data_IF_588695396494
#
_entry.id   IF_588695396494
#
_cell.length_a   1.000
_cell.length_b   1.000
_cell.length_c   1.000
_cell.angle_alpha   90.00
_cell.angle_beta   90.00
_cell.angle_gamma   90.00
#
_symmetry.space_group_name_H-M   'P 1'
#
loop_
_entity.id
_entity.type
_entity.pdbx_description
1 polymer ?
#
# COMPACT_ATOMS: atom_id res chain seq x y z
N UNK A 1 -7.52 -3.92 -13.16
CA UNK A 1 -6.65 -4.28 -11.73
C UNK A 1 -7.10 -5.48 -11.75
N UNK A 2 -6.83 -6.66 -12.06
CA UNK A 2 -6.45 -7.83 -11.55
C UNK A 2 -5.66 -8.18 -10.18
N UNK A 3 -5.82 -9.00 -9.87
CA UNK A 3 -5.14 -8.88 -8.49
C UNK A 3 -3.80 -9.49 -9.10
N UNK A 4 -2.96 -10.20 -10.06
CA UNK A 4 -1.58 -10.31 -10.47
C UNK A 4 -1.08 -9.05 -10.82
N UNK A 5 -2.01 -8.33 -11.65
CA UNK A 5 -1.54 -6.60 -12.52
C UNK A 5 -0.85 -6.48 -11.48
N UNK A 6 -1.95 -6.43 -10.22
CA UNK A 6 -1.94 -5.34 -9.03
C UNK A 6 -0.47 -5.84 -8.45
N UNK A 7 0.04 -7.06 -8.17
CA UNK A 7 1.22 -7.69 -8.03
C UNK A 7 2.59 -7.37 -8.36
N UNK A 8 2.34 -6.91 -9.75
CA UNK A 8 3.31 -7.32 -10.69
C UNK A 8 3.66 -5.07 -10.40
N UNK A 9 2.33 -4.57 -10.68
CA UNK A 9 2.64 -2.81 -10.57
C UNK A 9 3.40 -2.44 -9.37
N UNK A 10 3.27 -3.20 -8.24
CA UNK A 10 3.92 -3.20 -6.95
C UNK A 10 5.25 -3.13 -6.75
N UNK A 11 5.43 -4.67 -7.66
CA UNK A 11 7.30 -4.99 -8.03
C UNK A 11 7.50 -3.83 -8.85
N UNK A 12 6.79 -3.56 -9.94
CA UNK A 12 7.29 -2.70 -11.20
C UNK A 12 7.97 -1.09 -10.17
N UNK A 13 7.13 -0.89 -9.45
CA UNK A 13 7.22 0.52 -8.87
C UNK A 13 7.92 -0.07 -7.30
N UNK A 14 8.28 -0.80 -7.19
CA UNK A 14 9.07 -1.18 -5.70
C UNK A 14 9.48 0.00 -4.97
N UNK A 15 10.25 0.70 -5.35
CA UNK A 15 10.53 2.10 -4.01
C UNK A 15 10.35 3.51 -4.88
N UNK A 16 9.30 3.43 -5.47
CA UNK A 16 8.46 4.64 -6.16
C UNK A 16 7.40 5.29 -5.37
N UNK A 17 7.93 6.32 -4.46
CA UNK A 17 7.06 7.05 -3.69
C UNK A 17 6.25 7.73 -4.34
N UNK A 18 6.38 8.17 -5.59
CA UNK A 18 6.17 9.69 -6.33
C UNK A 18 4.84 9.26 -7.05
N UNK A 19 3.71 10.05 -6.93
CA UNK A 19 2.65 9.84 -7.72
C UNK A 19 1.41 9.00 -7.14
N UNK A 20 0.19 8.54 -7.70
CA UNK A 20 -0.95 7.74 -7.22
C UNK A 20 -1.26 6.73 -7.33
N UNK A 21 -2.06 5.75 -6.19
CA UNK A 21 -2.35 4.66 -6.62
C UNK A 21 -3.64 3.85 -6.18
N UNK A 22 -4.08 3.25 -7.22
CA UNK A 22 -5.38 2.98 -6.99
C UNK A 22 -6.36 1.92 -5.75
N UNK A 23 -7.33 1.90 -5.75
CA UNK A 23 -8.15 1.35 -3.82
C UNK A 23 -7.14 0.06 -4.43
N UNK A 24 -7.97 -0.41 -5.78
CA UNK A 24 -7.66 -2.06 -5.48
C UNK A 24 -6.18 -2.43 -5.97
N UNK A 25 -5.59 -1.46 -6.13
CA UNK A 25 -3.69 -1.94 -6.34
C UNK A 25 -3.54 -1.96 -4.58
N UNK A 26 -3.89 -1.07 -3.79
CA UNK A 26 -3.70 -1.11 -2.37
C UNK A 26 -3.94 -2.50 -1.66
N UNK A 27 -5.13 -2.34 -1.81
CA UNK A 27 -6.04 -3.35 -1.16
C UNK A 27 -5.69 -4.83 -1.36
N UNK A 28 -5.87 -5.29 -2.80
CA UNK A 28 -4.75 -6.68 -3.46
C UNK A 28 -3.40 -7.02 -2.72
N UNK A 29 -2.64 -5.77 -3.19
CA UNK A 29 -1.42 -6.08 -2.38
C UNK A 29 -1.49 -6.38 -1.08
N UNK A 30 -2.01 -5.61 0.18
CA UNK A 30 -2.48 -6.29 1.18
C UNK A 30 -2.76 -7.13 1.61
N UNK A 31 -4.04 -7.79 0.77
CA UNK A 31 -4.25 -9.24 1.17
C UNK A 31 -3.00 -9.89 0.52
N UNK A 32 -2.35 -9.83 -0.71
CA UNK A 32 -1.59 -10.84 -0.89
C UNK A 32 -0.35 -10.82 -0.11
N UNK A 33 0.33 -9.32 1.10
CA UNK A 33 1.06 -9.75 2.31
C UNK A 33 0.25 -10.63 3.21
N UNK A 34 -1.23 -10.11 3.68
CA UNK A 34 -1.53 -11.11 4.67
C UNK A 34 -1.20 -12.76 4.18
N UNK A 35 -1.78 -13.11 3.04
CA UNK A 35 -1.79 -14.53 2.53
C UNK A 35 -0.38 -14.88 2.90
N UNK A 36 0.35 -14.12 1.92
CA UNK A 36 1.96 -14.76 2.00
C UNK A 36 2.17 -14.63 3.50
N UNK A 37 2.17 -13.68 4.30
CA UNK A 37 2.89 -13.99 5.62
C UNK A 37 2.19 -14.95 6.70
N UNK A 38 0.59 -15.50 5.97
CA UNK A 38 0.12 -16.31 7.04
C UNK A 38 0.50 -17.77 6.82
N UNK A 39 0.81 -17.91 5.22
CA UNK A 39 1.82 -19.13 4.99
C UNK A 39 3.15 -18.51 5.33
N UNK A 40 3.64 -18.18 5.10
CA UNK A 40 5.22 -18.30 5.57
C UNK A 40 5.40 -18.14 7.32
N UNK A 41 4.39 -18.06 7.91
CA UNK A 41 4.31 -18.05 9.08
C UNK A 41 4.22 -19.82 9.53
N UNK A 42 3.69 -20.29 9.02
CA UNK A 42 3.25 -21.82 9.34
C UNK A 42 4.78 -22.48 8.60
N UNK A 43 5.71 -22.21 7.92
CA UNK A 43 7.28 -22.92 7.08
C UNK A 43 7.63 -22.53 8.55
N UNK A 44 7.97 -20.66 8.93
CA UNK A 44 9.54 -21.18 9.84
C UNK A 44 9.44 -19.24 9.90
N UNK A 45 10.42 -19.08 11.05
CA UNK A 45 10.75 -17.83 11.13
C UNK A 45 11.56 -16.81 10.48
N UNK A 46 12.39 -17.35 9.96
CA UNK A 46 13.53 -17.09 9.17
C UNK A 46 12.72 -16.88 7.80
N UNK A 47 11.91 -17.70 6.87
CA UNK A 47 11.35 -16.96 5.54
C UNK A 47 10.05 -16.02 6.07
N UNK A 48 9.65 -16.48 6.86
CA UNK A 48 8.94 -15.34 7.25
C UNK A 48 9.58 -13.71 7.32
N UNK A 49 10.60 -13.31 8.09
CA UNK A 49 10.81 -12.57 8.59
C UNK A 49 11.70 -11.96 7.03
N UNK A 50 12.45 -12.74 6.16
CA UNK A 50 13.01 -12.02 4.88
C UNK A 50 12.06 -11.54 4.19
N UNK A 51 10.59 -12.45 4.20
CA UNK A 51 9.54 -11.92 3.35
C UNK A 51 8.93 -10.61 4.37
N UNK A 52 9.07 -10.06 5.12
CA UNK A 52 8.84 -8.86 6.04
C UNK A 52 9.83 -7.64 5.36
N UNK A 53 10.49 -7.90 5.64
CA UNK A 53 11.84 -7.40 5.01
C UNK A 53 11.71 -6.89 3.83
N UNK A 54 11.78 -7.78 2.82
CA UNK A 54 11.74 -7.78 1.32
C UNK A 54 10.08 -6.92 0.65
N UNK A 55 8.91 -6.99 1.14
CA UNK A 55 7.91 -6.10 1.54
C UNK A 55 7.44 -5.07 1.96
N UNK A 56 8.46 -4.50 3.15
CA UNK A 56 8.58 -3.63 3.62
C UNK A 56 8.48 -1.97 3.19
N UNK A 57 9.43 -1.90 2.13
CA UNK A 57 10.01 -0.84 0.86
C UNK A 57 8.37 -0.97 0.12
N UNK A 58 8.20 -2.24 -0.60
CA UNK A 58 6.63 -1.61 -1.22
C UNK A 58 5.61 -1.68 -0.97
N UNK A 59 5.37 -1.68 0.19
CA UNK A 59 4.33 -1.55 1.47
C UNK A 59 3.74 0.29 2.03
N UNK A 60 5.00 0.80 2.00
CA UNK A 60 5.23 2.21 2.26
C UNK A 60 4.77 2.51 1.22
N UNK A 61 6.08 2.23 -0.06
CA UNK A 61 5.38 3.08 -1.20
C UNK A 61 4.27 3.01 -1.94
N UNK A 62 3.50 1.86 -1.52
CA UNK A 62 2.14 1.96 -2.37
C UNK A 62 1.02 2.74 -1.23
N UNK A 63 1.48 2.37 0.20
CA UNK A 63 0.83 3.25 0.95
C UNK A 63 0.95 4.76 0.47
N UNK A 64 2.32 5.32 0.72
CA UNK A 64 2.36 6.71 0.27
C UNK A 64 1.38 7.00 -1.13
N UNK A 65 2.16 6.28 -2.31
CA UNK A 65 0.85 6.80 -2.92
C UNK A 65 -0.65 6.98 -3.07
N UNK A 66 -1.21 5.60 -1.94
CA UNK A 66 -2.45 5.92 -2.19
C UNK A 66 -2.76 7.06 -0.96
N UNK A 67 -1.83 7.37 -0.19
CA UNK A 67 -2.36 8.94 0.43
C UNK A 67 -2.47 10.09 -0.47
N UNK A 68 -1.18 9.87 -1.16
CA UNK A 68 -1.15 10.97 -2.17
C UNK A 68 -2.49 11.26 -3.34
N UNK A 69 -3.21 10.03 -2.96
CA UNK A 69 -4.41 9.68 -3.73
C UNK A 69 -5.35 10.72 -3.38
N UNK A 70 -5.84 10.79 -2.18
CA UNK A 70 -6.69 11.68 -1.11
C UNK A 70 -6.06 13.03 -0.46
N UNK A 71 -4.75 13.44 -1.90
CA UNK A 71 -4.21 14.64 -1.44
C UNK A 71 -3.49 14.93 0.34
N UNK A 72 -3.00 13.81 0.82
CA UNK A 72 -2.40 13.62 1.89
C UNK A 72 -1.23 13.36 1.64
N UNK A 73 -0.15 13.45 2.42
CA UNK A 73 1.49 13.39 2.72
C UNK A 73 1.74 12.11 2.83
N UNK A 74 2.65 11.39 2.31
CA UNK A 74 3.07 9.85 2.51
C UNK A 74 3.77 9.83 4.17
N UNK A 75 4.04 10.84 4.72
CA UNK A 75 4.07 11.04 6.40
C UNK A 75 2.65 10.61 7.36
N UNK A 76 1.86 10.64 7.00
CA UNK A 76 0.41 9.99 7.59
C UNK A 76 0.57 8.58 7.90
N UNK A 77 1.15 8.00 7.41
CA UNK A 77 1.33 6.20 7.99
C UNK A 77 1.99 6.65 9.17
N UNK A 78 3.01 7.20 9.63
CA UNK A 78 3.37 7.45 11.38
C UNK A 78 2.06 7.55 12.16
N UNK A 79 0.57 7.51 11.63
CA UNK A 79 0.10 7.65 12.51
C UNK A 79 -0.33 6.13 13.65
N UNK A 80 0.37 5.61 12.40
CA UNK A 80 0.06 3.77 12.97
C UNK A 80 0.75 3.48 13.99
N UNK A 81 2.20 4.77 14.17
CA UNK A 81 2.43 4.68 15.55
C UNK A 81 1.46 4.84 16.89
N UNK A 82 0.33 5.52 16.78
CA UNK A 82 -1.02 5.60 17.48
C UNK A 82 -1.95 4.78 17.51
N UNK A 83 -1.87 3.34 18.76
CA UNK A 83 -2.84 2.44 18.51
C UNK A 83 -3.99 2.79 18.44
N UNK A 84 -5.08 1.49 17.98
CA UNK A 84 -6.66 1.72 17.72
C UNK A 84 -6.80 3.23 17.02
N UNK A 85 -6.82 4.31 17.20
CA UNK A 85 -7.10 5.52 16.63
C UNK A 85 -6.47 5.94 15.35
N UNK A 86 -5.48 5.70 15.50
CA UNK A 86 -4.26 6.14 14.14
C UNK A 86 -4.96 4.68 13.26
N UNK A 87 -4.85 3.90 13.54
CA UNK A 87 -5.05 2.19 12.72
C UNK A 87 -6.57 2.80 11.64
N UNK A 88 -7.46 2.81 12.62
CA UNK A 88 -8.71 3.68 12.06
C UNK A 88 -8.15 4.28 11.13
N UNK A 89 -8.33 5.40 11.66
CA UNK A 89 -7.67 6.94 10.70
C UNK A 89 -6.90 6.45 9.43
N UNK A 90 -6.09 5.83 9.44
CA UNK A 90 -5.41 5.41 8.32
C UNK A 90 -6.12 4.12 7.15
N UNK A 91 -6.93 3.27 7.50
CA UNK A 91 -7.78 2.57 7.01
C UNK A 91 -8.78 3.40 6.44
N UNK A 92 -9.11 4.29 6.84
CA UNK A 92 -10.26 5.26 6.45
C UNK A 92 -9.76 6.18 5.46
N UNK A 93 -8.44 6.63 5.70
CA UNK A 93 -7.50 7.12 4.37
C UNK A 93 -7.71 6.25 3.36
N UNK A 94 -6.94 5.02 3.35
CA UNK A 94 -6.67 4.69 2.50
C UNK A 94 -7.76 3.79 1.61
N UNK A 95 -8.78 3.80 2.28
CA UNK A 95 -10.25 3.41 1.79
C UNK A 95 -11.03 4.35 1.41
N UNK A 96 -10.72 5.75 1.30
CA UNK A 96 -11.50 7.10 0.67
C UNK A 96 -11.47 6.93 -0.98
N UNK A 97 -12.29 8.21 -1.30
CA UNK A 97 -12.26 8.74 -2.64
C UNK A 97 -10.65 8.98 -2.65
N UNK A 98 -10.69 8.66 -4.46
CA UNK A 98 -9.24 9.22 -5.06
C UNK A 98 -9.65 10.42 -5.15
N UNK A 99 -9.19 11.47 -5.47
CA UNK A 99 -9.81 12.90 -5.56
C UNK A 99 -8.68 13.80 -6.71
N UNK A 100 -8.87 14.31 -7.87
CA UNK A 100 -7.88 15.28 -8.60
C UNK A 100 -7.41 16.00 -7.13
N UNK A 101 -5.85 15.97 -7.40
CA UNK A 101 -5.43 16.70 -6.23
C UNK A 101 -3.62 17.12 -6.47
N UNK A 102 -2.41 17.88 -5.68
CA UNK A 102 -1.32 18.44 -6.05
C UNK A 102 -0.51 17.42 -6.76
N UNK A 103 -0.78 15.74 -6.51
CA UNK A 103 0.01 14.82 -7.11
C UNK A 103 -0.36 14.19 -8.27
N UNK A 104 -1.64 14.39 -8.81
CA UNK A 104 -2.06 14.67 -10.32
C UNK A 104 -3.40 14.75 -10.31
N UNK A 105 -4.12 14.53 -11.54
CA UNK A 105 -5.49 14.66 -11.63
C UNK A 105 -5.93 13.08 -11.72
N UNK A 106 -7.26 13.15 -10.82
CA UNK A 106 -8.08 12.24 -10.58
C UNK A 106 -7.74 10.54 -11.37
N UNK A 107 -7.55 9.76 -10.84
CA UNK A 107 -7.14 8.79 -12.31
C UNK A 107 -8.42 8.15 -12.64
N UNK A 108 -8.79 8.68 -13.66
CA UNK A 108 -9.23 8.19 -14.99
C UNK A 108 -7.26 8.15 -15.56
N UNK A 109 -7.26 6.84 -15.85
CA UNK A 109 -5.68 6.83 -16.55
C UNK A 109 -4.42 6.74 -15.71
N UNK A 110 -3.90 5.60 -15.30
CA UNK A 110 -2.38 5.60 -15.44
C UNK A 110 -2.31 4.22 -16.00
N UNK A 111 -1.97 3.25 -16.73
CA UNK A 111 -1.87 1.91 -17.18
C UNK A 111 -0.66 1.50 -16.03
#
# INVERSE_FOLDING_TARGET
MTFIESIQTCFRKYATFDGTARRSEYWWFFLFNVIAGAILGQVGTVPSVIFTLAMLLPSLAVATRRLHDTDRSGWWQLICFVPLIGWIVLIVFLAQEGKANRYGAAPAYAV
#
